data_IF_014425401704
#
_entry.id   IF_014425401704
#
_cell.length_a   1.000
_cell.length_b   1.000
_cell.length_c   1.000
_cell.angle_alpha   90.00
_cell.angle_beta   90.00
_cell.angle_gamma   90.00
#
_symmetry.space_group_name_H-M   'P 1'
#
loop_
_entity.id
_entity.type
_entity.pdbx_description
1 polymer ?
#
# COMPACT_ATOMS: atom_id res chain seq x y z
N UNK A 1 5.95 -13.14 -33.95
CA UNK A 1 6.92 -13.76 -32.68
C UNK A 1 5.60 -14.57 -32.25
N UNK A 2 5.39 -15.96 -33.10
CA UNK A 2 4.58 -16.65 -33.64
C UNK A 2 4.24 -18.08 -32.24
N UNK A 3 3.17 -18.51 -31.86
CA UNK A 3 2.62 -19.47 -31.23
C UNK A 3 3.38 -20.81 -30.92
N UNK A 4 4.11 -21.00 -31.55
CA UNK A 4 4.76 -22.41 -31.58
C UNK A 4 6.49 -21.72 -31.37
N UNK A 5 6.70 -20.60 -31.47
CA UNK A 5 8.35 -20.18 -30.81
C UNK A 5 8.40 -20.10 -29.50
N UNK A 6 6.93 -19.42 -28.84
CA UNK A 6 6.28 -19.77 -27.45
C UNK A 6 7.30 -20.98 -26.95
N UNK A 7 6.59 -22.05 -27.04
CA UNK A 7 5.97 -23.71 -27.11
C UNK A 7 7.79 -24.19 -26.95
N UNK A 8 8.24 -23.51 -28.39
CA UNK A 8 9.76 -23.99 -27.82
C UNK A 8 10.87 -23.53 -27.31
N UNK A 9 10.37 -22.14 -26.65
CA UNK A 9 11.29 -21.48 -25.61
C UNK A 9 10.89 -22.34 -24.68
N UNK A 10 10.12 -22.81 -23.99
CA UNK A 10 9.53 -23.60 -22.90
C UNK A 10 10.33 -25.11 -22.98
N UNK A 11 10.58 -25.79 -23.66
CA UNK A 11 11.34 -26.74 -24.24
C UNK A 11 12.85 -26.96 -23.60
N UNK A 12 13.41 -25.80 -24.03
CA UNK A 12 14.49 -25.89 -23.97
C UNK A 12 15.60 -24.81 -23.36
N UNK A 13 14.95 -24.90 -22.11
CA UNK A 13 15.51 -24.19 -20.68
C UNK A 13 15.80 -25.33 -19.92
N UNK A 14 16.81 -25.88 -19.65
CA UNK A 14 17.36 -26.70 -18.69
C UNK A 14 18.17 -26.07 -17.52
N UNK A 15 16.69 -25.09 -17.00
CA UNK A 15 16.59 -24.46 -15.62
C UNK A 15 16.73 -25.65 -14.62
N UNK A 16 17.83 -25.77 -14.22
CA UNK A 16 17.88 -26.33 -13.05
C UNK A 16 16.77 -25.79 -12.07
N UNK A 17 15.65 -26.37 -12.21
CA UNK A 17 14.36 -25.07 -11.15
C UNK A 17 15.25 -26.50 -10.00
N UNK A 18 15.47 -25.52 -9.02
CA UNK A 18 14.93 -25.72 -7.88
C UNK A 18 13.65 -26.39 -7.17
N UNK A 19 13.37 -27.32 -7.25
CA UNK A 19 12.33 -28.65 -6.85
C UNK A 19 11.69 -27.58 -5.46
N UNK A 20 10.27 -27.23 -5.58
CA UNK A 20 10.01 -26.77 -4.91
C UNK A 20 9.64 -27.68 -3.53
N UNK A 21 9.97 -27.24 -2.14
CA UNK A 21 9.99 -28.11 -1.13
C UNK A 21 8.78 -27.64 -0.30
N UNK A 22 7.76 -27.66 -0.07
CA UNK A 22 7.08 -27.80 1.31
C UNK A 22 7.33 -27.69 2.11
N UNK A 23 7.61 -26.15 3.03
CA UNK A 23 7.31 -26.25 4.05
C UNK A 23 6.46 -26.48 5.04
N UNK A 24 5.29 -27.03 4.82
CA UNK A 24 4.22 -27.84 5.40
C UNK A 24 4.42 -29.13 6.24
N UNK A 25 4.45 -29.03 7.43
CA UNK A 25 4.58 -30.22 8.53
C UNK A 25 3.62 -31.50 8.15
N UNK A 26 3.57 -32.26 7.10
CA UNK A 26 2.82 -33.76 6.48
C UNK A 26 2.36 -34.41 7.92
N UNK A 27 3.73 -34.47 8.64
CA UNK A 27 3.68 -35.76 9.83
C UNK A 27 3.14 -35.39 11.03
N UNK A 28 3.06 -33.80 11.39
CA UNK A 28 1.92 -33.34 12.30
C UNK A 28 0.66 -33.61 12.02
N UNK A 29 -0.04 -34.24 10.95
CA UNK A 29 -1.52 -33.85 10.35
C UNK A 29 -1.41 -35.77 10.06
N UNK A 30 -0.77 -36.57 10.67
CA UNK A 30 -0.42 -37.60 10.06
C UNK A 30 -0.61 -38.48 8.75
N UNK A 31 -0.04 -37.56 7.73
CA UNK A 31 -0.58 -37.36 6.03
C UNK A 31 0.96 -38.45 5.92
N UNK A 32 0.93 -39.37 5.94
CA UNK A 32 1.94 -40.18 5.55
C UNK A 32 2.09 -40.76 4.02
N UNK A 33 1.15 -40.65 3.23
CA UNK A 33 0.99 -41.05 1.60
C UNK A 33 1.91 -40.19 1.28
N UNK A 34 2.85 -41.22 0.06
CA UNK A 34 3.63 -40.31 -0.35
C UNK A 34 2.99 -39.71 -2.04
N UNK A 35 1.83 -40.28 -1.89
CA UNK A 35 1.30 -40.11 -3.35
C UNK A 35 0.69 -38.43 -2.79
N UNK A 36 0.18 -38.92 -1.80
CA UNK A 36 -0.79 -37.29 -1.48
C UNK A 36 -0.04 -36.27 -1.03
N UNK A 37 1.52 -36.41 -0.38
CA UNK A 37 2.16 -35.35 -0.06
C UNK A 37 2.65 -35.25 -1.51
N UNK A 38 2.96 -35.65 -2.62
CA UNK A 38 3.49 -35.54 -3.65
C UNK A 38 2.50 -34.35 -4.64
N UNK A 39 1.10 -35.11 -4.36
CA UNK A 39 -0.02 -34.01 -5.26
C UNK A 39 0.31 -32.94 -4.62
N UNK A 40 -0.02 -32.83 -3.07
CA UNK A 40 -0.33 -31.48 -2.35
C UNK A 40 1.04 -30.38 -2.82
N UNK A 41 2.06 -30.90 -2.53
CA UNK A 41 3.40 -30.35 -3.04
C UNK A 41 3.51 -29.78 -4.22
N UNK A 42 2.92 -30.70 -4.92
CA UNK A 42 2.86 -29.80 -6.71
C UNK A 42 1.92 -28.72 -7.10
N UNK A 43 0.52 -29.43 -6.68
CA UNK A 43 -0.53 -27.98 -6.32
C UNK A 43 -0.24 -26.99 -5.40
N UNK A 44 0.37 -26.99 -4.34
CA UNK A 44 0.94 -25.61 -3.60
C UNK A 44 2.05 -24.70 -4.52
N UNK A 45 2.89 -25.28 -5.34
CA UNK A 45 3.97 -25.10 -6.34
C UNK A 45 3.31 -23.96 -7.20
N UNK A 46 2.18 -24.92 -7.73
CA UNK A 46 1.34 -24.44 -8.79
C UNK A 46 0.67 -23.05 -8.65
N UNK A 47 -0.09 -23.42 -7.66
CA UNK A 47 -0.78 -21.87 -6.69
C UNK A 47 -0.06 -20.94 -6.46
N UNK A 48 1.12 -21.08 -6.28
CA UNK A 48 2.15 -19.68 -6.30
C UNK A 48 2.38 -19.23 -7.33
N UNK A 49 2.98 -19.98 -8.48
CA UNK A 49 2.91 -19.74 -9.81
C UNK A 49 2.09 -19.00 -10.33
N UNK A 50 0.67 -19.55 -10.13
CA UNK A 50 -0.65 -18.41 -10.28
C UNK A 50 -0.78 -17.60 -10.06
N UNK A 51 -0.67 -17.37 -8.21
CA UNK A 51 -0.35 -16.12 -7.72
C UNK A 51 0.62 -15.03 -8.26
N UNK A 52 1.68 -15.26 -8.71
CA UNK A 52 2.62 -14.65 -9.20
C UNK A 52 2.44 -13.82 -10.36
N UNK A 53 1.65 -14.96 -11.31
CA UNK A 53 1.12 -14.56 -12.45
C UNK A 53 -0.20 -13.42 -12.22
N UNK A 54 -1.13 -13.46 -11.44
CA UNK A 54 -2.22 -13.08 -11.37
C UNK A 54 -1.80 -11.57 -10.55
N UNK A 55 -0.53 -11.66 -9.33
CA UNK A 55 0.01 -10.41 -9.32
C UNK A 55 0.54 -9.45 -10.10
N UNK A 56 1.00 -9.92 -11.14
CA UNK A 56 2.15 -9.40 -12.66
C UNK A 56 0.96 -8.48 -13.32
N UNK A 57 -0.50 -9.54 -13.28
CA UNK A 57 -1.36 -8.93 -13.85
C UNK A 57 -2.49 -7.72 -13.38
N UNK A 58 -2.15 -7.97 -12.56
CA UNK A 58 -2.84 -6.93 -11.68
C UNK A 58 -2.40 -5.42 -11.42
N UNK A 59 -0.83 -5.45 -11.51
CA UNK A 59 -0.15 -4.62 -11.70
C UNK A 59 -0.06 -4.00 -12.63
N UNK A 60 -0.08 -5.27 -14.20
CA UNK A 60 -0.89 -3.87 -15.50
C UNK A 60 -1.78 -3.25 -15.66
N UNK A 61 -3.09 -3.93 -15.11
CA UNK A 61 -4.22 -3.32 -14.58
C UNK A 61 -3.87 -2.01 -14.34
N UNK A 62 -3.44 -2.04 -13.13
CA UNK A 62 -3.17 -0.80 -12.41
C UNK A 62 -2.79 0.46 -13.07
N UNK A 63 -1.75 -0.02 -13.70
CA UNK A 63 -0.90 0.70 -14.59
C UNK A 63 -1.80 1.23 -15.56
N UNK A 64 -2.50 0.72 -16.83
CA UNK A 64 -3.82 1.13 -17.70
C UNK A 64 -4.91 1.54 -17.13
N UNK A 65 -5.26 1.30 -16.16
CA UNK A 65 -6.26 2.11 -15.22
C UNK A 65 -5.92 3.76 -14.78
N UNK A 66 -4.51 3.85 -13.99
CA UNK A 66 -3.81 5.21 -14.16
C UNK A 66 -3.88 5.77 -15.14
N UNK A 67 -3.27 5.11 -16.50
CA UNK A 67 -3.16 5.44 -17.86
C UNK A 67 -4.53 6.73 -18.69
N UNK A 68 -5.37 6.17 -18.37
CA UNK A 68 -6.94 6.34 -18.62
C UNK A 68 -7.50 7.22 -17.48
N UNK A 69 -6.95 7.10 -16.35
CA UNK A 69 -7.54 7.91 -15.22
C UNK A 69 -6.95 9.92 -15.64
N UNK A 70 -5.51 9.73 -15.84
CA UNK A 70 -5.05 10.89 -16.50
C UNK A 70 -5.18 11.26 -17.75
N UNK A 71 -5.83 10.40 -19.07
CA UNK A 71 -6.29 10.93 -20.36
C UNK A 71 -7.41 11.64 -19.92
N UNK A 72 -8.84 11.05 -18.99
CA UNK A 72 -10.08 11.53 -18.24
C UNK A 72 -9.74 12.75 -17.49
N UNK A 73 -8.44 13.44 -16.94
CA UNK A 73 -8.64 13.71 -16.07
C UNK A 73 -8.87 15.56 -16.72
N UNK A 74 -8.83 15.87 -17.86
CA UNK A 74 -9.16 16.88 -18.39
C UNK A 74 -10.44 17.22 -19.35
N UNK A 75 -11.40 16.15 -18.91
CA UNK A 75 -12.97 16.03 -19.07
C UNK A 75 -13.52 16.48 -17.96
N UNK A 76 -14.65 16.18 -17.55
CA UNK A 76 -15.92 16.47 -16.54
C UNK A 76 -15.33 15.90 -15.26
N UNK A 77 -15.67 16.36 -14.22
CA UNK A 77 -15.50 15.38 -12.71
C UNK A 77 -16.43 13.98 -13.06
N UNK A 78 -15.57 13.29 -12.75
CA UNK A 78 -16.34 11.97 -12.46
C UNK A 78 -16.95 11.30 -13.50
N UNK A 79 -16.06 11.33 -15.34
CA UNK A 79 -15.53 11.06 -16.45
C UNK A 79 -14.99 9.47 -16.44
N UNK A 80 -14.06 9.44 -15.31
CA UNK A 80 -14.01 8.56 -14.82
C UNK A 80 -13.72 7.33 -14.34
N UNK A 81 -15.34 7.63 -13.23
CA UNK A 81 -15.95 7.03 -12.44
C UNK A 81 -17.10 6.31 -13.36
N UNK A 82 -17.45 7.10 -14.26
CA UNK A 82 -18.48 6.49 -14.95
C UNK A 82 -17.98 5.31 -16.18
N UNK A 83 -16.99 5.73 -16.30
CA UNK A 83 -16.42 4.78 -17.60
C UNK A 83 -15.94 3.49 -17.26
N UNK A 84 -15.28 3.76 -15.45
CA UNK A 84 -14.91 2.04 -15.55
C UNK A 84 -16.39 1.36 -14.74
N UNK A 85 -17.41 1.86 -14.46
CA UNK A 85 -18.38 1.38 -14.15
C UNK A 85 -19.44 0.95 -15.16
N UNK A 86 -19.27 1.44 -16.39
CA UNK A 86 -19.70 0.74 -17.77
C UNK A 86 -19.12 -0.45 -18.29
N UNK A 87 -18.33 -0.62 -17.48
CA UNK A 87 -17.33 -1.94 -17.80
C UNK A 87 -17.22 -2.81 -17.05
N UNK A 88 -18.09 -2.26 -15.48
CA UNK A 88 -18.58 -2.87 -14.70
C UNK A 88 -17.73 -3.38 -13.89
N UNK A 89 -16.52 -2.61 -13.48
CA UNK A 89 -15.21 -2.60 -13.02
C UNK A 89 -16.08 -1.87 -10.59
N UNK A 90 -16.02 -2.92 -10.00
CA UNK A 90 -15.58 -2.33 -8.69
C UNK A 90 -14.85 -0.67 -8.44
N UNK A 91 -15.44 -0.13 -8.22
CA UNK A 91 -14.72 1.33 -7.66
C UNK A 91 -13.27 0.82 -6.49
N UNK A 92 -13.64 -0.22 -5.42
CA UNK A 92 -12.53 -0.65 -4.43
C UNK A 92 -11.31 -1.19 -5.14
N UNK A 93 -11.72 -1.99 -6.32
CA UNK A 93 -10.31 -2.91 -7.01
C UNK A 93 -10.03 -1.85 -7.77
N UNK A 94 -10.59 -0.87 -8.70
CA UNK A 94 -10.16 -0.36 -9.24
C UNK A 94 -9.08 1.06 -8.48
N UNK A 95 -9.41 1.56 -7.52
CA UNK A 95 -8.57 2.44 -6.84
C UNK A 95 -7.16 1.54 -6.09
N UNK A 96 -7.47 0.52 -5.82
CA UNK A 96 -6.12 -0.58 -5.05
C UNK A 96 -5.22 -0.70 -5.98
N UNK A 97 -5.68 -1.23 -7.43
CA UNK A 97 -4.73 -1.57 -8.22
C UNK A 97 -4.23 -0.76 -8.80
N UNK A 98 -4.72 1.00 -8.93
CA UNK A 98 -3.87 1.86 -9.18
C UNK A 98 -2.56 2.51 -8.11
N UNK A 99 -3.77 2.11 -6.79
CA UNK A 99 -2.67 2.73 -5.65
C UNK A 99 -1.27 1.72 -5.63
N UNK A 100 -1.69 0.34 -6.24
CA UNK A 100 -0.29 -0.59 -6.32
C UNK A 100 0.36 -0.23 -7.44
N UNK A 101 -0.32 0.37 -8.74
CA UNK A 101 0.88 0.64 -9.56
C UNK A 101 1.57 2.19 -9.15
N UNK A 102 0.79 3.01 -8.82
CA UNK A 102 1.27 4.16 -8.23
C UNK A 102 2.62 4.05 -7.07
N UNK A 103 2.62 2.89 -5.68
CA UNK A 103 3.50 2.66 -5.34
C UNK A 103 4.82 1.78 -5.67
N UNK A 104 4.67 0.76 -6.64
CA UNK A 104 5.36 -0.22 -7.85
C UNK A 104 6.39 1.32 -8.21
N UNK A 105 5.51 2.35 -8.92
CA UNK A 105 6.51 2.96 -9.72
C UNK A 105 7.46 3.70 -9.05
N UNK A 106 6.65 4.06 -7.71
CA UNK A 106 7.36 5.24 -6.48
C UNK A 106 8.97 4.19 -6.12
N UNK A 107 8.81 3.50 -5.46
CA UNK A 107 9.75 2.30 -4.64
C UNK A 107 10.54 1.43 -5.57
N UNK A 108 10.12 1.05 -6.86
CA UNK A 108 10.29 0.08 -7.75
C UNK A 108 10.98 -0.94 -7.39
N UNK A 109 9.99 -1.44 -6.62
CA UNK A 109 10.21 -2.56 -5.89
C UNK A 109 9.46 -3.74 -6.47
N UNK A 110 9.64 -4.77 -6.93
CA UNK A 110 8.94 -5.94 -7.38
C UNK A 110 7.79 -6.55 -6.69
N UNK A 111 8.16 -6.73 -5.36
CA UNK A 111 7.32 -7.42 -3.81
C UNK A 111 6.13 -6.76 -3.51
N UNK A 112 5.71 -5.28 -4.29
CA UNK A 112 4.54 -4.64 -4.51
C UNK A 112 3.65 -5.41 -4.88
N UNK A 113 3.66 -6.14 -6.31
CA UNK A 113 2.75 -6.90 -7.39
C UNK A 113 2.36 -8.07 -6.11
N UNK A 114 3.25 -8.75 -5.05
CA UNK A 114 2.25 -10.16 -4.52
C UNK A 114 2.24 -9.23 -3.07
N UNK A 115 2.57 -8.20 -2.44
CA UNK A 115 2.04 -7.71 -1.35
C UNK A 115 0.24 -7.42 -1.00
N UNK A 116 0.04 -7.68 0.60
CA UNK A 116 -1.17 -7.48 0.78
C UNK A 116 -1.96 -6.79 0.70
N UNK A 117 -3.16 -5.77 0.58
CA UNK A 117 -3.77 -4.96 0.56
C UNK A 117 -3.58 -3.99 2.27
N UNK A 118 -3.67 -5.04 3.21
CA UNK A 118 -3.52 -3.93 4.58
C UNK A 118 -1.49 -3.44 4.13
N UNK A 119 -0.57 -4.25 4.36
CA UNK A 119 1.00 -3.63 3.29
C UNK A 119 0.67 -2.57 2.86
N UNK A 120 0.31 -2.48 1.64
CA UNK A 120 0.35 -1.47 0.98
C UNK A 120 -0.10 -0.64 1.73
N UNK A 121 -1.69 -0.30 2.12
CA UNK A 121 -2.12 0.61 3.07
C UNK A 121 -1.57 1.39 4.28
N UNK A 122 -1.09 0.22 4.81
CA UNK A 122 -0.28 0.37 5.88
C UNK A 122 0.66 1.64 5.31
N UNK A 123 1.93 1.01 4.62
CA UNK A 123 2.80 1.77 3.69
C UNK A 123 2.56 3.37 3.12
N UNK A 124 1.45 3.10 2.65
CA UNK A 124 0.48 4.72 2.13
C UNK A 124 0.43 5.72 3.04
N UNK A 125 0.10 5.01 4.26
CA UNK A 125 -0.37 5.63 5.36
C UNK A 125 0.42 6.38 6.22
N UNK A 126 1.39 5.88 5.98
CA UNK A 126 3.30 6.33 6.44
C UNK A 126 4.51 6.29 6.02
N UNK A 127 3.59 6.84 4.72
CA UNK A 127 4.99 7.16 4.15
C UNK A 127 5.76 8.20 4.26
N UNK A 128 5.08 8.91 4.75
CA UNK A 128 6.21 10.35 5.70
C UNK A 128 6.90 10.33 6.79
N UNK A 129 6.25 8.76 7.44
CA UNK A 129 7.13 8.32 8.42
C UNK A 129 7.95 7.31 8.58
N UNK A 130 8.09 6.48 7.37
CA UNK A 130 8.83 5.42 7.27
C UNK A 130 10.08 5.30 6.41
N UNK A 131 11.12 5.48 6.82
CA UNK A 131 12.14 5.48 5.65
C UNK A 131 12.21 4.40 4.43
N UNK A 132 12.60 4.27 3.36
CA UNK A 132 12.21 3.23 2.09
C UNK A 132 13.53 2.03 2.54
N UNK A 133 14.39 2.11 3.65
CA UNK A 133 14.86 0.96 4.07
C UNK A 133 13.79 -0.14 4.61
N UNK A 134 13.39 0.55 5.60
CA UNK A 134 11.77 0.09 6.00
C UNK A 134 10.80 -0.67 5.21
N UNK A 135 10.24 0.02 4.29
CA UNK A 135 9.67 -0.14 3.11
C UNK A 135 9.98 -1.49 2.34
N UNK A 136 11.26 -1.18 2.16
CA UNK A 136 11.86 -2.55 1.21
C UNK A 136 11.97 -3.95 2.10
N UNK A 137 12.02 -3.38 3.34
CA UNK A 137 11.90 -4.66 4.29
C UNK A 137 10.98 -5.55 4.77
N UNK A 138 9.33 -4.77 5.35
CA UNK A 138 8.52 -4.86 5.00
C UNK A 138 7.80 -5.71 3.94
N UNK A 139 8.42 -5.36 2.43
CA UNK A 139 8.03 -6.13 0.85
C UNK A 139 8.54 -6.90 0.84
N UNK A 140 10.29 -7.18 1.11
CA UNK A 140 10.60 -9.00 0.84
C UNK A 140 10.16 -9.65 1.42
N UNK A 141 9.68 -9.78 2.95
CA UNK A 141 8.88 -10.95 2.95
C UNK A 141 7.50 -10.50 3.46
N UNK A 142 6.94 -11.34 2.64
CA UNK A 142 5.50 -10.77 3.21
C UNK A 142 5.03 -11.66 3.89
N UNK A 143 5.43 -13.22 4.51
CA UNK A 143 4.71 -13.98 5.61
C UNK A 143 5.32 -13.04 7.02
N UNK A 144 6.83 -12.05 6.73
CA UNK A 144 6.45 -11.52 8.31
C UNK A 144 6.46 -10.24 8.21
N UNK A 145 5.64 -9.81 7.28
CA UNK A 145 5.43 -8.05 6.56
C UNK A 145 4.44 -7.96 8.32
N UNK A 146 3.62 -8.18 8.56
CA UNK A 146 2.96 -8.07 9.50
C UNK A 146 3.87 -7.79 10.84
N UNK A 147 4.94 -8.95 11.38
CA UNK A 147 5.45 -8.97 12.18
C UNK A 147 6.35 -7.49 12.32
N UNK A 148 6.51 -7.09 11.14
CA UNK A 148 7.64 -5.97 11.01
C UNK A 148 7.38 -4.96 11.32
N UNK A 149 5.96 -4.96 10.71
CA UNK A 149 4.80 -3.94 10.93
C UNK A 149 4.92 -3.52 12.28
N UNK A 150 4.33 -4.51 13.39
CA UNK A 150 4.35 -3.94 14.80
C UNK A 150 5.29 -4.34 15.23
N UNK A 151 6.74 -3.86 14.71
CA UNK A 151 8.12 -3.32 15.57
C UNK A 151 8.21 -2.42 14.81
N UNK A 152 8.30 -1.87 13.77
CA UNK A 152 8.23 -0.51 13.71
C UNK A 152 7.49 0.45 14.22
N UNK A 153 5.94 0.11 14.40
CA UNK A 153 5.05 0.53 15.14
C UNK A 153 5.53 0.92 17.00
N UNK A 154 5.81 -0.17 17.35
CA UNK A 154 6.37 -0.28 18.64
C UNK A 154 7.61 0.45 18.80
N UNK A 155 8.59 0.26 17.70
CA UNK A 155 10.17 1.41 17.70
C UNK A 155 9.28 3.19 18.17
N UNK A 156 8.52 3.04 16.96
CA UNK A 156 7.80 4.66 16.67
C UNK A 156 6.95 5.28 18.22
N UNK A 157 6.67 3.81 18.65
CA UNK A 157 5.78 4.28 20.24
C UNK A 157 7.01 4.95 21.26
N UNK A 158 7.95 3.91 21.70
CA UNK A 158 8.78 3.94 22.31
C UNK A 158 9.82 5.63 22.08
N UNK A 159 9.83 6.00 20.60
CA UNK A 159 10.61 7.00 20.62
C UNK A 159 9.70 8.17 20.81
N UNK A 160 8.23 7.85 20.91
CA UNK A 160 7.12 8.79 21.13
C UNK A 160 6.72 8.82 23.05
N UNK A 161 7.81 8.23 23.33
CA UNK A 161 7.77 8.85 24.87
C UNK A 161 7.98 9.61 25.55
N UNK A 162 8.60 10.47 24.74
CA UNK A 162 9.19 11.79 24.83
C UNK A 162 9.11 12.35 23.75
N UNK A 163 7.83 13.25 23.47
CA UNK A 163 7.33 14.40 22.84
C UNK A 163 5.85 15.13 23.29
N UNK A 164 6.01 15.33 24.83
CA UNK A 164 4.96 16.30 25.36
C UNK A 164 5.39 17.89 24.92
N UNK A 165 6.52 17.82 24.90
CA UNK A 165 7.13 19.25 24.89
C UNK A 165 6.54 19.96 23.31
N UNK A 166 6.41 19.37 22.58
CA UNK A 166 6.37 20.11 21.14
C UNK A 166 4.71 20.43 21.11
N UNK A 167 3.91 20.07 21.68
CA UNK A 167 2.44 19.96 22.01
C UNK A 167 2.11 20.35 22.54
N UNK A 168 2.63 21.03 24.05
CA UNK A 168 2.79 22.16 24.66
C UNK A 168 3.26 23.05 24.08
N UNK A 169 4.36 22.99 23.79
CA UNK A 169 4.53 24.44 22.64
C UNK A 169 3.56 24.89 21.56
N UNK A 170 2.77 23.79 20.86
CA UNK A 170 1.92 24.08 19.70
C UNK A 170 0.87 24.82 20.54
N UNK A 171 0.76 24.12 21.89
CA UNK A 171 -0.80 24.59 22.41
C UNK A 171 -0.51 26.10 22.75
N UNK A 172 0.58 26.24 23.65
CA UNK A 172 0.90 27.93 24.19
C UNK A 172 0.79 28.92 22.76
N UNK A 173 1.79 28.28 21.58
CA UNK A 173 1.23 29.10 20.62
C UNK A 173 0.11 29.78 20.00
N UNK A 174 -0.76 28.49 20.18
CA UNK A 174 -2.46 28.96 19.98
C UNK A 174 -2.60 29.92 20.86
N UNK A 175 -3.02 29.85 22.38
CA UNK A 175 -2.84 30.49 23.62
C UNK A 175 -2.44 31.78 23.61
N UNK A 176 -1.44 32.14 23.08
CA UNK A 176 -0.73 33.73 22.83
C UNK A 176 -1.47 34.45 21.39
N UNK A 177 -1.97 33.98 20.61
CA UNK A 177 -2.25 34.31 19.07
C UNK A 177 -3.98 34.44 19.94
N UNK A 178 -4.56 33.77 20.90
CA UNK A 178 -6.15 33.99 21.09
C UNK A 178 -5.85 35.32 21.69
N UNK A 179 -4.90 35.44 22.75
CA UNK A 179 -4.81 36.66 24.03
C UNK A 179 -4.40 38.13 22.85
N UNK A 180 -3.60 37.61 22.05
CA UNK A 180 -3.83 38.87 20.55
C UNK A 180 -4.99 39.67 19.75
N UNK A 181 -5.75 38.26 19.26
CA UNK A 181 -6.78 38.17 18.77
C UNK A 181 -7.66 39.23 19.88
N UNK A 182 -7.70 38.55 21.00
CA UNK A 182 -9.13 39.22 22.17
C UNK A 182 -8.62 40.25 22.25
N UNK A 183 -7.58 40.62 22.52
CA UNK A 183 -6.94 42.46 22.41
C UNK A 183 -7.27 43.39 21.65
N UNK A 184 -7.41 42.74 20.02
CA UNK A 184 -7.71 43.28 19.41
C UNK A 184 -9.37 43.84 19.02
N UNK A 185 -10.25 42.60 19.10
CA UNK A 185 -11.77 42.72 19.34
C UNK A 185 -12.27 43.77 20.46
N UNK A 186 -11.37 43.56 21.94
CA UNK A 186 -11.41 44.54 23.26
C UNK A 186 -11.31 45.95 22.63
N UNK A 187 -10.07 46.47 21.70
CA UNK A 187 -9.63 47.03 21.21
C UNK A 187 -10.94 47.74 20.32
N UNK A 188 -11.72 47.06 19.03
CA UNK A 188 -12.56 47.15 18.39
C UNK A 188 -14.19 47.70 19.37
N UNK A 189 -14.59 47.13 20.36
CA UNK A 189 -15.55 46.83 21.27
C UNK A 189 -15.40 48.38 21.41
N UNK A 190 -14.27 49.18 22.10
CA UNK A 190 -14.08 50.01 22.52
C UNK A 190 -14.08 51.23 21.80
N UNK A 191 -13.61 51.03 20.82
CA UNK A 191 -13.94 52.38 19.54
C UNK A 191 -15.37 52.25 19.20
N UNK A 192 -16.42 51.53 18.92
CA UNK A 192 -17.71 51.70 18.84
C UNK A 192 -18.23 52.04 19.98
N UNK A 193 -18.25 51.73 20.95
CA UNK A 193 -18.75 52.26 22.17
C UNK A 193 -18.35 54.23 22.43
N UNK A 194 -16.92 54.49 22.02
CA UNK A 194 -16.89 55.55 22.42
C UNK A 194 -17.18 56.13 20.91
N UNK A 195 -17.61 56.32 19.72
CA UNK A 195 -18.59 56.63 18.64
C UNK A 195 -20.02 56.70 18.89
N UNK A 196 -20.70 56.06 19.44
CA UNK A 196 -21.97 55.91 20.21
C UNK A 196 -22.70 57.49 21.42
N UNK A 197 -21.31 57.72 21.53
CA UNK A 197 -21.67 59.05 22.79
C UNK A 197 -21.89 60.65 21.96
N UNK A 198 -21.51 60.84 20.88
CA UNK A 198 -21.81 61.75 19.61
C UNK A 198 -23.16 61.99 19.10
#
# INVERSE_FOLDING_TARGET
>A
MDREELLNISKNRKIEVESYHSSFDFDKYEITDEKVIREVTQNEEDIRQIGKFVAKKALELGRKLKRVQEILSSHGTGTFVAWFNSMGLDKNMVYREINRWEQFHKYRNPAIAEASVRTLEYIKKNNDKLEETEIVEILENPAESAKKIKEIEKKGKEKKEIDFDDKIQKLNEKIEKAYKNIEKWELEIKKLKGETEK
#
